data_IF_409717966157
#
_entry.id   IF_409717966157
#
_cell.length_a   1.000
_cell.length_b   1.000
_cell.length_c   1.000
_cell.angle_alpha   90.00
_cell.angle_beta   90.00
_cell.angle_gamma   90.00
#
_symmetry.space_group_name_H-M   'P 1'
#
loop_
_entity.id
_entity.type
_entity.pdbx_description
1 polymer ?
#
# COMPACT_ATOMS: atom_id res chain seq x y z
N UNK A 1 -8.30 13.40 -13.90
CA UNK A 1 -8.20 14.09 -15.10
C UNK A 1 -7.31 13.43 -15.37
N UNK A 2 -6.87 13.40 -16.42
CA UNK A 2 -5.46 13.23 -16.99
C UNK A 2 -4.97 14.46 -17.41
N UNK A 3 -3.81 14.87 -16.36
CA UNK A 3 -3.40 15.94 -16.73
C UNK A 3 -2.47 15.85 -17.54
N UNK A 4 -2.80 17.06 -18.50
CA UNK A 4 -2.15 17.71 -19.84
C UNK A 4 -0.62 18.40 -19.31
N UNK A 5 0.46 17.81 -20.09
CA UNK A 5 1.78 18.53 -19.79
C UNK A 5 1.74 20.23 -19.83
N UNK A 6 0.73 20.65 -21.16
CA UNK A 6 0.40 22.03 -21.06
C UNK A 6 -0.53 23.00 -20.22
N UNK A 7 -1.09 22.14 -19.21
CA UNK A 7 -1.45 22.74 -17.92
C UNK A 7 -0.48 23.26 -16.68
N UNK A 8 0.79 22.65 -16.37
CA UNK A 8 1.77 23.18 -16.05
C UNK A 8 2.78 23.97 -16.58
N UNK A 9 2.22 25.55 -17.36
CA UNK A 9 2.56 26.35 -18.08
C UNK A 9 4.18 25.96 -18.95
N UNK A 10 4.12 24.51 -19.20
CA UNK A 10 5.30 24.17 -20.21
C UNK A 10 5.02 24.03 -21.46
N UNK A 11 5.40 24.92 -22.59
CA UNK A 11 4.46 24.47 -23.70
C UNK A 11 5.69 24.04 -24.47
N UNK A 12 5.58 22.65 -24.88
CA UNK A 12 5.82 21.87 -25.95
C UNK A 12 6.08 22.27 -26.95
N UNK A 13 7.33 22.90 -27.70
CA UNK A 13 7.17 23.04 -28.60
C UNK A 13 7.43 21.65 -29.86
N UNK A 14 6.60 21.91 -30.58
CA UNK A 14 6.78 20.32 -31.78
C UNK A 14 7.65 21.13 -33.05
N UNK A 15 8.59 20.45 -33.33
CA UNK A 15 9.35 21.19 -34.53
C UNK A 15 9.19 19.98 -35.84
N UNK A 16 8.13 18.59 -35.21
CA UNK A 16 7.40 18.14 -36.40
C UNK A 16 6.88 18.83 -37.32
N UNK A 17 6.72 18.30 -38.48
CA UNK A 17 5.71 19.30 -39.71
C UNK A 17 4.11 18.56 -39.86
N UNK A 18 3.97 17.03 -39.07
CA UNK A 18 2.98 16.70 -39.03
C UNK A 18 2.12 16.96 -37.36
N UNK A 19 1.09 16.98 -37.70
CA UNK A 19 0.08 17.11 -36.36
C UNK A 19 0.07 16.31 -35.39
N UNK A 20 0.27 16.34 -34.06
CA UNK A 20 0.01 15.40 -32.91
C UNK A 20 -1.34 14.88 -33.15
N UNK A 21 -0.90 13.45 -33.54
CA UNK A 21 -1.83 12.58 -32.92
C UNK A 21 -2.62 12.15 -32.01
N UNK A 22 -1.49 12.21 -31.14
CA UNK A 22 -2.08 11.54 -29.51
C UNK A 22 -1.04 12.94 -28.37
N UNK A 23 -1.73 13.14 -27.41
CA UNK A 23 -1.46 13.76 -26.47
C UNK A 23 -0.43 13.41 -25.58
N UNK A 24 0.63 13.69 -25.02
CA UNK A 24 1.59 13.45 -24.31
C UNK A 24 1.11 12.82 -22.93
N UNK A 25 1.47 11.65 -22.70
CA UNK A 25 0.39 11.23 -21.43
C UNK A 25 1.36 11.81 -20.09
N UNK A 26 0.43 11.84 -19.09
CA UNK A 26 1.32 12.33 -18.05
C UNK A 26 1.68 11.33 -17.05
N UNK A 27 3.21 11.46 -17.08
CA UNK A 27 3.96 10.06 -16.68
C UNK A 27 4.04 9.54 -15.34
N UNK A 28 3.29 11.01 -14.64
CA UNK A 28 3.55 10.28 -13.09
C UNK A 28 1.91 9.81 -13.03
N UNK A 29 1.16 9.85 -13.34
CA UNK A 29 -0.33 9.49 -13.13
C UNK A 29 -0.16 8.26 -12.43
N UNK A 30 0.07 7.43 -12.66
CA UNK A 30 0.36 5.43 -12.47
C UNK A 30 1.17 6.01 -10.77
N UNK A 31 1.77 6.51 -10.34
CA UNK A 31 2.34 6.53 -8.96
C UNK A 31 1.24 7.53 -8.15
N UNK A 32 0.78 8.80 -8.64
CA UNK A 32 -0.15 9.68 -7.38
C UNK A 32 -1.53 9.22 -7.70
N UNK A 33 -2.07 7.98 -8.62
CA UNK A 33 -3.38 7.68 -8.67
C UNK A 33 -3.14 6.35 -7.65
N UNK A 34 -1.59 5.93 -7.82
CA UNK A 34 -1.58 4.36 -7.13
C UNK A 34 -1.80 4.78 -5.54
N UNK A 35 -1.02 5.78 -4.98
CA UNK A 35 -0.82 6.44 -3.47
C UNK A 35 -2.00 7.25 -3.19
N UNK A 36 -2.68 8.04 -3.72
CA UNK A 36 -4.18 8.96 -3.93
C UNK A 36 -5.08 7.55 -3.55
N UNK A 37 -5.15 6.55 -4.09
CA UNK A 37 -5.59 5.19 -4.01
C UNK A 37 -5.53 4.69 -2.76
N UNK A 38 -4.45 4.40 -2.29
CA UNK A 38 -4.05 4.03 -1.03
C UNK A 38 -4.55 4.35 0.19
N UNK A 39 -3.90 5.74 0.20
CA UNK A 39 -5.01 6.76 1.20
C UNK A 39 -6.22 6.73 1.19
N UNK A 40 -7.07 6.66 0.47
CA UNK A 40 -7.97 7.15 -0.13
C UNK A 40 -8.70 8.24 1.22
N UNK A 41 -7.51 9.41 1.44
CA UNK A 41 -7.74 10.15 2.37
C UNK A 41 -8.96 11.37 1.97
N UNK A 42 -9.57 11.63 0.45
CA UNK A 42 -10.71 12.14 0.32
C UNK A 42 -11.75 11.86 0.17
N UNK A 43 -11.90 10.38 0.34
CA UNK A 43 -12.99 9.75 0.62
C UNK A 43 -13.36 9.54 1.85
N UNK A 44 -14.66 9.98 2.20
CA UNK A 44 -15.86 9.94 3.37
C UNK A 44 -15.13 8.17 3.56
N UNK A 45 -15.06 7.84 5.21
CA UNK A 45 -15.29 6.84 5.89
C UNK A 45 -16.04 5.68 5.68
N UNK A 46 -17.17 5.95 5.42
CA UNK A 46 -18.01 5.05 5.00
C UNK A 46 -18.07 4.67 3.27
N UNK A 47 -17.73 5.41 2.58
CA UNK A 47 -17.53 4.96 1.56
C UNK A 47 -15.98 4.25 0.44
N UNK A 48 -15.18 4.06 1.80
CA UNK A 48 -13.57 3.56 1.32
C UNK A 48 -14.12 2.69 1.39
N UNK A 49 -13.49 2.17 -0.01
CA UNK A 49 -12.84 0.88 -0.50
C UNK A 49 -12.16 0.48 0.63
N UNK A 50 -12.28 -1.07 0.45
CA UNK A 50 -11.48 -2.39 1.22
C UNK A 50 -10.37 -2.58 0.36
N UNK A 51 -9.23 -1.68 0.51
CA UNK A 51 -7.96 -1.52 -0.23
C UNK A 51 -6.66 -0.79 0.36
N UNK A 52 -5.67 -0.86 0.10
CA UNK A 52 -4.86 -0.23 0.54
C UNK A 52 -4.53 0.23 2.62
N UNK A 53 -4.52 1.24 2.78
CA UNK A 53 -4.43 1.68 4.15
C UNK A 53 -5.67 1.13 5.24
N UNK A 54 -7.17 0.86 4.09
CA UNK A 54 -8.31 0.53 4.72
C UNK A 54 -8.37 -0.92 5.18
N UNK A 55 -8.14 -1.50 3.90
CA UNK A 55 -7.59 -2.96 3.95
C UNK A 55 -6.61 -3.34 5.18
N UNK A 56 -5.54 -2.44 5.09
CA UNK A 56 -4.54 -3.32 6.60
C UNK A 56 -5.07 -2.53 7.41
N UNK A 57 -6.17 -2.13 8.29
CA UNK A 57 -6.49 -1.69 9.88
C UNK A 57 -7.55 -3.14 9.64
N UNK A 58 -8.14 -3.10 8.41
CA UNK A 58 -9.31 -4.15 8.35
C UNK A 58 -9.03 -5.69 8.78
N UNK A 59 -7.76 -5.88 8.23
CA UNK A 59 -7.03 -6.91 8.64
C UNK A 59 -6.42 -7.34 10.15
N UNK A 60 -6.52 -6.22 11.03
CA UNK A 60 -5.89 -6.48 12.31
C UNK A 60 -6.93 -6.36 13.13
N UNK A 61 -8.01 -5.43 12.46
CA UNK A 61 -9.27 -5.67 13.65
C UNK A 61 -10.50 -6.30 13.19
N UNK A 62 -11.03 -7.03 13.68
CA UNK A 62 -11.54 -6.39 15.77
C UNK A 62 -10.30 -7.25 16.50
N UNK A 63 -9.57 -6.71 17.24
CA UNK A 63 -8.81 -7.04 18.46
C UNK A 63 -9.60 -7.58 19.41
N UNK A 64 -9.45 -9.19 19.51
CA UNK A 64 -10.68 -9.78 20.79
C UNK A 64 -9.65 -10.25 21.92
N UNK A 65 -10.21 -10.05 23.17
CA UNK A 65 -9.73 -10.16 24.46
C UNK A 65 -9.30 -12.10 24.51
N UNK A 66 -8.44 -12.30 25.42
CA UNK A 66 -8.45 -13.90 25.47
C UNK A 66 -9.85 -14.49 26.17
N UNK A 67 -10.77 -14.04 26.83
CA UNK A 67 -11.85 -13.94 27.58
C UNK A 67 -12.98 -13.50 26.61
N UNK A 68 -13.03 -13.09 26.02
CA UNK A 68 -14.22 -12.54 24.30
C UNK A 68 -14.99 -11.50 25.22
N UNK A 69 -14.31 -11.49 26.54
CA UNK A 69 -15.07 -10.01 27.46
C UNK A 69 -14.73 -8.40 26.64
N UNK A 70 -13.67 -8.22 25.70
CA UNK A 70 -13.39 -6.89 25.99
C UNK A 70 -12.99 -7.22 23.75
N UNK A 71 -13.50 -6.07 23.20
CA UNK A 71 -13.33 -6.28 21.46
C UNK A 71 -13.04 -4.64 20.99
N UNK A 72 -11.50 -5.08 20.44
CA UNK A 72 -11.37 -3.13 19.83
C UNK A 72 -11.72 -3.82 18.61
N UNK A 73 -12.65 -2.56 18.21
CA UNK A 73 -13.11 -2.39 16.54
C UNK A 73 -12.44 -1.02 16.05
N UNK A 74 -12.15 -1.20 14.81
CA UNK A 74 -11.96 -0.10 13.92
C UNK A 74 -12.94 0.42 13.42
N UNK A 75 -13.15 1.87 13.44
CA UNK A 75 -14.40 2.33 12.87
C UNK A 75 -13.40 3.34 11.37
N UNK A 76 -13.12 3.95 11.97
CA UNK A 76 -11.83 5.07 10.71
C UNK A 76 -11.25 5.09 10.93
N UNK A 77 -10.51 6.03 10.17
CA UNK A 77 -8.78 6.48 10.01
C UNK A 77 -9.08 7.80 9.51
N UNK A 78 -8.22 9.13 9.55
CA UNK A 78 -8.25 10.71 9.52
C UNK A 78 -6.56 10.41 9.60
N UNK A 79 -6.23 11.39 8.28
CA UNK A 79 -4.83 12.43 8.48
C UNK A 79 -5.12 13.65 8.49
N UNK A 80 -4.54 13.90 9.50
CA UNK A 80 -4.28 15.12 9.63
C UNK A 80 -3.47 16.26 8.50
N UNK A 81 -3.92 17.61 8.41
CA UNK A 81 -3.00 18.69 7.79
C UNK A 81 -1.50 18.39 8.10
N UNK A 82 -0.38 18.43 7.57
CA UNK A 82 0.59 18.22 7.36
C UNK A 82 1.32 19.38 7.93
N UNK A 83 2.34 19.21 9.34
CA UNK A 83 2.85 20.66 10.28
C UNK A 83 3.92 21.40 9.00
N UNK A 84 4.24 21.12 8.03
CA UNK A 84 4.97 21.78 7.46
C UNK A 84 4.44 21.82 5.40
N UNK A 85 5.00 22.91 4.75
CA UNK A 85 4.66 22.56 3.72
C UNK A 85 6.04 22.08 2.91
N UNK A 86 6.05 21.91 1.35
CA UNK A 86 6.83 20.87 0.89
C UNK A 86 8.49 21.60 0.76
N UNK A 87 8.39 22.57 0.67
CA UNK A 87 9.75 23.84 0.99
C UNK A 87 10.50 23.69 1.95
N UNK A 88 9.56 24.01 3.51
CA UNK A 88 10.00 24.37 4.61
C UNK A 88 10.85 23.05 5.02
N UNK A 89 9.63 21.83 4.74
CA UNK A 89 10.39 20.23 4.93
C UNK A 89 11.56 19.99 4.54
N UNK A 90 11.75 20.50 3.30
CA UNK A 90 13.34 20.09 2.57
C UNK A 90 14.24 21.37 2.95
N UNK A 91 13.77 22.57 3.25
CA UNK A 91 14.63 23.97 3.98
C UNK A 91 15.34 22.91 5.45
N UNK A 92 14.18 22.86 6.06
CA UNK A 92 14.43 22.91 7.17
C UNK A 92 14.87 21.14 7.11
N UNK A 93 15.54 20.11 6.65
CA UNK A 93 15.86 18.91 6.79
C UNK A 93 14.59 18.00 7.50
N UNK A 94 13.42 18.22 7.44
CA UNK A 94 12.29 17.36 8.25
C UNK A 94 11.49 16.23 6.67
N UNK A 95 10.91 15.48 7.36
CA UNK A 95 9.91 14.99 6.27
C UNK A 95 9.00 15.43 6.09
N UNK A 96 8.42 15.11 5.39
CA UNK A 96 6.89 15.92 4.52
C UNK A 96 5.70 14.79 5.21
N UNK A 97 4.79 15.19 6.05
CA UNK A 97 4.04 14.09 6.83
C UNK A 97 3.17 14.60 6.89
N UNK A 98 2.38 13.70 7.74
CA UNK A 98 0.86 13.78 7.78
C UNK A 98 0.40 12.99 8.90
N UNK A 99 -0.05 13.70 10.04
CA UNK A 99 -0.16 13.00 11.56
C UNK A 99 -1.37 12.03 11.13
N UNK A 100 -1.00 10.37 11.14
CA UNK A 100 -2.58 9.48 10.87
C UNK A 100 -3.13 9.46 12.39
N UNK A 101 -4.76 9.48 12.48
CA UNK A 101 -5.29 9.02 13.91
C UNK A 101 -6.01 8.22 13.09
N UNK A 102 -6.31 7.31 14.01
CA UNK A 102 -7.77 6.08 14.34
C UNK A 102 -8.34 5.98 15.53
N UNK A 103 -9.89 6.05 14.76
CA UNK A 103 -10.93 6.12 15.53
C UNK A 103 -11.19 4.87 15.68
N UNK A 104 -11.15 4.48 17.02
CA UNK A 104 -11.19 3.09 17.56
C UNK A 104 -12.45 2.88 18.68
N UNK A 105 -12.82 1.46 18.81
CA UNK A 105 -14.33 1.76 19.35
C UNK A 105 -13.78 0.38 20.57
N UNK A 106 -13.47 0.18 21.92
CA UNK A 106 -13.52 -0.64 22.51
C UNK A 106 -15.16 -0.93 23.22
N UNK A 107 -15.46 -1.59 22.87
CA UNK A 107 -16.53 -2.69 23.35
C UNK A 107 -16.82 -3.99 24.28
N UNK A 108 -17.06 -3.71 25.93
CA UNK A 108 -16.60 -3.71 26.73
C UNK A 108 -17.95 -4.81 27.21
N UNK A 109 -17.81 -6.05 27.00
CA UNK A 109 -19.21 -7.40 27.37
C UNK A 109 -19.51 -7.41 28.48
N UNK A 110 -20.49 -7.27 29.29
CA UNK A 110 -21.30 -8.02 30.40
C UNK A 110 -21.04 -9.17 31.22
N UNK A 111 -20.09 -9.50 32.09
CA UNK A 111 -19.97 -10.44 32.87
C UNK A 111 -21.01 -11.65 33.37
N UNK A 112 -21.88 -11.10 33.12
CA UNK A 112 -23.33 -12.15 33.97
C UNK A 112 -24.03 -12.64 32.33
N UNK A 113 -23.78 -11.75 31.80
CA UNK A 113 -24.31 -12.13 30.22
C UNK A 113 -23.28 -11.18 29.09
N UNK A 114 -22.75 -12.95 28.48
CA UNK A 114 -21.72 -12.40 27.57
C UNK A 114 -22.44 -11.59 26.73
N UNK A 115 -23.16 -11.73 25.98
CA UNK A 115 -24.00 -11.53 24.63
C UNK A 115 -24.48 -10.09 24.69
N UNK A 116 -24.42 -9.19 25.83
CA UNK A 116 -24.97 -8.00 25.94
C UNK A 116 -23.45 -7.01 26.12
N UNK A 117 -23.93 -6.19 25.57
CA UNK A 117 -23.09 -5.23 25.89
C UNK A 117 -23.00 -4.31 27.06
N UNK A 118 -21.93 -4.16 27.75
CA UNK A 118 -22.20 -3.22 29.15
C UNK A 118 -22.18 -1.99 28.72
N UNK A 119 -20.57 -1.63 28.13
CA UNK A 119 -19.81 0.18 27.95
C UNK A 119 -19.35 -0.20 25.94
N UNK A 120 -19.80 0.94 25.69
CA UNK A 120 -18.85 1.28 24.46
C UNK A 120 -17.90 2.81 24.65
N UNK A 121 -16.71 2.84 24.82
CA UNK A 121 -15.91 3.89 24.20
C UNK A 121 -15.47 4.07 22.89
N UNK A 122 -15.68 5.07 22.40
CA UNK A 122 -14.87 5.68 21.16
C UNK A 122 -14.09 6.58 21.66
N UNK A 123 -12.67 6.50 21.16
CA UNK A 123 -11.72 7.23 21.29
C UNK A 123 -10.23 7.29 19.59
N UNK A 124 -10.34 8.67 19.31
CA UNK A 124 -9.25 8.44 18.78
C UNK A 124 -7.68 8.42 19.25
N UNK A 125 -7.16 7.42 18.50
CA UNK A 125 -5.48 7.78 18.56
C UNK A 125 -4.61 7.72 17.71
N UNK A 126 -3.74 8.34 17.55
CA UNK A 126 -2.70 8.83 17.21
C UNK A 126 -1.80 7.76 16.78
N UNK A 127 -1.53 7.76 15.56
CA UNK A 127 -0.79 5.74 15.43
C UNK A 127 0.62 6.06 14.62
N UNK A 128 0.87 7.85 14.11
CA UNK A 128 2.22 7.87 13.77
C UNK A 128 2.08 8.76 12.70
N UNK A 129 2.89 9.07 11.86
CA UNK A 129 3.34 9.79 10.54
C UNK A 129 3.55 9.26 9.17
N UNK A 130 2.46 9.41 8.51
CA UNK A 130 2.82 9.30 7.10
C UNK A 130 3.31 9.72 6.08
N UNK A 131 4.31 9.50 5.60
CA UNK A 131 4.74 10.83 4.22
C UNK A 131 3.30 10.69 2.86
N UNK A 132 3.89 12.27 2.84
CA UNK A 132 2.57 12.76 1.66
C UNK A 132 3.60 12.78 0.16
N UNK A 133 3.09 12.16 -0.94
CA UNK A 133 2.83 12.50 -1.92
C UNK A 133 3.22 13.88 -2.81
N UNK A 134 4.58 14.46 -3.04
CA UNK A 134 4.31 15.69 -3.56
C UNK A 134 3.40 15.48 -5.06
N UNK A 135 3.18 16.33 -5.38
CA UNK A 135 3.10 16.79 -7.05
C UNK A 135 3.43 16.22 -7.83
N UNK A 136 4.64 16.07 -8.04
CA UNK A 136 5.33 15.57 -8.62
C UNK A 136 6.04 14.27 -8.75
N UNK A 137 5.32 13.23 -7.95
CA UNK A 137 5.12 11.94 -7.50
C UNK A 137 6.56 11.35 -6.49
N UNK A 138 7.06 12.39 -5.95
CA UNK A 138 7.96 11.98 -4.93
C UNK A 138 7.47 12.62 -3.73
N UNK A 139 8.58 11.62 -2.66
CA UNK A 139 8.23 11.73 -0.86
C UNK A 139 9.92 12.83 -0.66
N UNK A 140 9.11 13.49 0.14
CA UNK A 140 10.25 14.39 1.11
C UNK A 140 10.40 13.89 2.34
N UNK A 141 11.73 13.11 2.56
CA UNK A 141 12.44 12.16 4.45
C UNK A 141 13.22 13.13 4.16
N UNK A 142 13.52 13.57 5.45
CA UNK A 142 14.52 14.08 5.91
C UNK A 142 15.28 15.30 5.28
N UNK A 143 14.32 16.20 4.47
CA UNK A 143 15.04 17.24 3.57
C UNK A 143 15.38 16.57 2.25
N UNK A 144 15.31 15.43 1.92
CA UNK A 144 15.84 15.00 0.64
C UNK A 144 14.53 14.69 -0.29
N UNK A 145 14.38 14.96 -1.40
CA UNK A 145 13.49 14.54 -2.27
C UNK A 145 13.74 12.92 -3.20
N UNK A 146 12.78 11.99 -2.17
CA UNK A 146 12.85 10.93 -3.05
C UNK A 146 12.29 10.00 -3.45
N UNK A 147 12.34 9.48 -4.56
CA UNK A 147 11.00 8.97 -5.32
C UNK A 147 10.89 7.25 -5.54
N UNK A 148 9.93 6.28 -5.12
CA UNK A 148 9.67 5.05 -4.90
C UNK A 148 9.92 4.48 -6.50
N UNK A 149 10.70 3.44 -6.80
CA UNK A 149 11.23 2.96 -7.68
C UNK A 149 10.36 1.43 -8.36
N UNK A 150 9.79 0.99 -9.07
CA UNK A 150 9.24 -0.45 -9.16
C UNK A 150 10.35 -0.83 -9.43
N UNK A 151 10.55 -2.48 -8.80
CA UNK A 151 11.03 -3.34 -8.92
C UNK A 151 10.36 -4.88 -9.29
N UNK A 152 11.40 -5.16 -10.26
CA UNK A 152 10.65 -6.63 -11.17
C UNK A 152 11.04 -7.52 -10.26
N UNK A 153 10.01 -8.33 -10.02
CA UNK A 153 9.99 -9.81 -9.25
C UNK A 153 9.33 -11.02 -9.42
N UNK A 154 9.71 -12.39 -9.08
CA UNK A 154 8.77 -13.23 -9.52
C UNK A 154 7.71 -13.31 -9.32
N UNK A 155 6.66 -13.57 -9.72
CA UNK A 155 5.52 -13.43 -9.30
C UNK A 155 5.32 -14.47 -8.45
N UNK A 156 4.21 -14.32 -6.87
CA UNK A 156 3.95 -15.27 -6.40
C UNK A 156 2.89 -16.02 -6.87
N UNK A 157 3.03 -17.79 -6.41
CA UNK A 157 2.34 -18.49 -6.96
C UNK A 157 3.15 -19.46 -7.08
N UNK A 158 2.77 -21.29 -7.37
CA UNK A 158 3.08 -22.13 -8.03
C UNK A 158 3.67 -22.65 -9.61
N UNK A 159 5.46 -22.46 -8.93
CA UNK A 159 5.99 -22.82 -10.42
C UNK A 159 6.08 -24.42 -10.81
N UNK A 160 5.71 -24.95 -12.31
CA UNK A 160 6.07 -26.17 -12.37
C UNK A 160 7.20 -26.70 -13.16
N UNK A 161 8.48 -26.84 -12.74
CA UNK A 161 9.48 -27.28 -14.03
C UNK A 161 9.86 -28.81 -14.38
N UNK A 162 11.03 -28.91 -15.14
CA UNK A 162 11.63 -30.23 -15.16
C UNK A 162 12.93 -29.99 -16.22
N UNK A 163 14.30 -30.74 -15.36
CA UNK A 163 15.39 -30.86 -15.79
C UNK A 163 15.80 -30.78 -17.08
N UNK A 164 14.74 -31.41 -18.33
CA UNK A 164 14.95 -31.86 -19.84
C UNK A 164 15.76 -33.19 -19.58
N UNK A 165 16.19 -34.36 -18.50
CA UNK A 165 16.36 -35.12 -18.72
C UNK A 165 17.73 -34.96 -18.86
N UNK A 166 18.53 -33.81 -18.02
CA UNK A 166 19.85 -33.87 -18.16
C UNK A 166 20.66 -34.21 -17.10
N UNK A 167 19.75 -34.18 -15.90
CA UNK A 167 20.42 -34.44 -14.56
C UNK A 167 20.72 -36.11 -14.26
N UNK A 168 19.50 -37.08 -14.84
CA UNK A 168 20.30 -38.23 -15.10
C UNK A 168 20.74 -38.92 -16.13
N UNK A 169 21.16 -40.13 -16.10
CA UNK A 169 22.25 -40.72 -17.26
C UNK A 169 21.01 -41.26 -18.01
N UNK A 170 19.92 -41.87 -17.55
CA UNK A 170 19.18 -42.25 -18.66
C UNK A 170 17.76 -41.33 -19.22
N UNK A 171 18.33 -40.04 -18.84
CA UNK A 171 17.00 -39.11 -19.91
C UNK A 171 15.81 -38.82 -19.28
N UNK A 172 15.87 -39.63 -17.63
CA UNK A 172 14.55 -39.51 -17.25
C UNK A 172 14.19 -37.76 -17.06
N UNK A 173 13.15 -37.65 -17.09
CA UNK A 173 12.69 -36.70 -16.35
C UNK A 173 12.28 -35.79 -15.06
N UNK A 174 13.14 -35.19 -14.75
CA UNK A 174 12.88 -34.96 -12.85
C UNK A 174 12.20 -33.56 -12.83
N UNK A 175 11.20 -33.67 -12.45
CA UNK A 175 10.06 -32.83 -11.72
C UNK A 175 10.75 -32.15 -10.99
N UNK A 176 10.20 -30.50 -10.68
CA UNK A 176 10.06 -29.59 -9.35
C UNK A 176 9.34 -29.21 -9.79
N UNK A 177 8.60 -28.34 -8.18
CA UNK A 177 8.00 -27.33 -8.19
C UNK A 177 8.28 -26.61 -7.23
N UNK A 178 7.78 -25.42 -7.33
CA UNK A 178 8.38 -24.34 -6.68
C UNK A 178 7.35 -23.24 -5.93
N UNK A 179 7.06 -22.97 -4.86
CA UNK A 179 5.63 -22.41 -4.58
C UNK A 179 6.47 -20.85 -3.68
N UNK A 180 6.03 -19.84 -4.44
CA UNK A 180 6.55 -18.23 -4.12
C UNK A 180 5.70 -17.78 -3.28
N UNK A 181 5.81 -17.68 -2.12
CA UNK A 181 4.77 -16.95 -1.64
C UNK A 181 4.76 -15.37 -1.69
N UNK A 182 3.88 -14.22 -1.44
CA UNK A 182 3.56 -13.02 -1.26
C UNK A 182 4.99 -12.41 -0.28
N UNK A 183 5.33 -12.96 0.44
CA UNK A 183 5.92 -12.80 1.73
C UNK A 183 6.66 -13.72 1.93
N UNK A 184 7.55 -14.15 2.42
CA UNK A 184 7.89 -15.25 3.17
C UNK A 184 8.81 -16.00 2.61
N UNK A 185 9.57 -17.36 3.39
CA UNK A 185 10.57 -18.16 2.75
C UNK A 185 9.91 -19.07 1.57
N UNK A 186 10.59 -19.51 0.30
CA UNK A 186 10.07 -20.30 -0.40
C UNK A 186 10.42 -21.57 -0.49
N UNK A 187 9.00 -22.52 -1.16
CA UNK A 187 9.45 -24.11 -1.15
C UNK A 187 9.39 -24.70 -2.13
N UNK A 188 10.69 -25.47 -2.58
CA UNK A 188 10.73 -25.77 -3.55
C UNK A 188 10.99 -27.64 -3.26
N UNK A 189 9.94 -28.47 -4.30
CA UNK A 189 9.87 -29.72 -3.98
C UNK A 189 10.66 -30.53 -5.57
N UNK A 190 11.76 -31.42 -5.45
CA UNK A 190 12.43 -31.99 -6.27
C UNK A 190 12.33 -33.51 -6.09
N UNK A 191 12.31 -34.02 -7.25
CA UNK A 191 12.23 -35.54 -7.36
C UNK A 191 13.50 -36.24 -7.15
N UNK A 192 13.76 -37.15 -6.42
CA UNK A 192 15.22 -37.65 -6.02
C UNK A 192 15.42 -38.46 -7.36
N UNK A 193 16.56 -38.39 -8.01
CA UNK A 193 16.81 -39.44 -9.53
C UNK A 193 16.92 -41.03 -8.98
N UNK A 194 16.95 -41.40 -7.97
CA UNK A 194 17.09 -42.97 -7.41
C UNK A 194 15.79 -43.59 -8.03
#
# INVERSE_FOLDING_TARGET
MAYSYTEKKRIRKSFAKRRAVLEVPYLLATQIASYTHFLQADIAASARENDGLQAAFRSIFPIVSHNDMARLEFVSYNLGAPAFDIKESQQRGLSYVAPLRAKVRLVIMDRESPKTVKEIKEQEVYMGELPLMTPTGSFVINGTERVIVSQLHRSPGVFFEHDRGKTHSSGKLLFSARIIPYRGSWLDFEFDPK
#
